data_IF_272694768631
#
_entry.id   IF_272694768631
#
_cell.length_a   1.000
_cell.length_b   1.000
_cell.length_c   1.000
_cell.angle_alpha   90.00
_cell.angle_beta   90.00
_cell.angle_gamma   90.00
#
_symmetry.space_group_name_H-M   'P 1'
#
loop_
_entity.id
_entity.type
_entity.pdbx_description
1 polymer ?
#
# COMPACT_ATOMS: atom_id res chain seq x y z
N UNK A 1 19.77 -1.71 2.70
CA UNK A 1 20.43 -0.88 1.73
C UNK A 1 21.88 -1.53 1.53
N UNK A 2 22.86 -1.92 2.93
CA UNK A 2 24.12 -1.85 2.69
C UNK A 2 24.05 -3.61 2.94
N UNK A 3 23.44 -4.66 2.51
CA UNK A 3 23.84 -5.49 2.16
C UNK A 3 24.11 -5.99 0.93
N UNK A 4 25.69 -6.70 0.60
CA UNK A 4 26.24 -6.64 -0.33
C UNK A 4 25.79 -7.99 -0.69
N UNK A 5 24.98 -8.95 -0.63
CA UNK A 5 24.33 -10.00 -0.96
C UNK A 5 23.18 -9.86 -2.59
N UNK A 6 22.68 -8.70 -1.91
CA UNK A 6 21.57 -8.29 -2.79
C UNK A 6 22.07 -7.72 -3.94
N UNK A 7 21.63 -8.11 -5.09
CA UNK A 7 21.80 -7.72 -6.53
C UNK A 7 20.86 -6.73 -6.86
N UNK A 8 20.74 -5.69 -6.34
CA UNK A 8 19.84 -4.35 -6.66
C UNK A 8 19.42 -3.88 -8.34
N UNK A 9 20.49 -4.26 -9.03
CA UNK A 9 20.37 -4.10 -10.85
C UNK A 9 19.18 -5.10 -11.33
N UNK A 10 19.31 -6.17 -10.74
CA UNK A 10 18.29 -7.30 -10.94
C UNK A 10 16.92 -7.02 -10.70
N UNK A 11 16.62 -6.07 -9.75
CA UNK A 11 15.39 -5.88 -9.08
C UNK A 11 14.16 -4.59 -9.71
N UNK A 12 13.34 -5.18 -10.24
CA UNK A 12 12.48 -4.43 -10.36
C UNK A 12 11.43 -3.79 -9.37
N UNK A 13 11.22 -2.25 -9.22
CA UNK A 13 10.66 -2.06 -7.52
C UNK A 13 8.92 -1.12 -8.12
N UNK A 14 8.15 -1.51 -8.03
CA UNK A 14 6.84 -1.34 -8.25
C UNK A 14 6.45 -0.08 -6.76
N UNK A 15 5.29 0.49 -7.15
CA UNK A 15 4.65 1.60 -6.16
C UNK A 15 3.12 1.01 -5.97
N UNK A 16 3.06 0.98 -4.89
CA UNK A 16 1.58 0.49 -5.09
C UNK A 16 0.45 1.65 -5.14
N UNK A 17 0.45 2.80 -4.52
CA UNK A 17 -0.36 3.55 -4.54
C UNK A 17 -0.29 4.91 -4.45
N UNK A 18 -0.90 5.69 -5.16
CA UNK A 18 -0.77 7.26 -5.50
C UNK A 18 -1.93 8.60 -5.60
N UNK A 19 -1.86 8.83 -4.55
CA UNK A 19 -2.94 10.57 -5.08
C UNK A 19 -3.00 10.84 -6.16
N UNK A 20 -4.02 11.35 -6.66
CA UNK A 20 -4.82 11.73 -7.91
C UNK A 20 -4.52 13.55 -7.61
N UNK A 21 -3.70 13.94 -8.47
CA UNK A 21 -3.96 15.36 -8.12
C UNK A 21 -2.68 15.67 -7.51
N UNK A 22 -1.87 15.44 -7.00
CA UNK A 22 -0.61 15.44 -6.24
C UNK A 22 0.62 15.56 -7.13
N UNK A 23 1.52 16.64 -6.93
CA UNK A 23 2.27 16.26 -7.68
C UNK A 23 4.09 15.38 -7.52
N UNK A 24 4.48 14.89 -8.74
CA UNK A 24 5.18 13.69 -7.97
C UNK A 24 6.56 14.39 -7.59
N UNK A 25 6.76 15.40 -7.21
CA UNK A 25 7.62 15.93 -6.21
C UNK A 25 7.47 16.53 -4.90
N UNK A 26 6.38 16.70 -5.13
CA UNK A 26 5.45 16.85 -3.56
C UNK A 26 5.62 16.12 -2.16
N UNK A 27 6.26 16.34 -1.23
CA UNK A 27 6.57 15.77 -0.52
C UNK A 27 5.46 14.59 0.73
N UNK A 28 4.04 15.11 0.21
CA UNK A 28 2.87 13.78 0.33
C UNK A 28 2.72 12.89 -0.47
N UNK A 29 3.79 12.87 -2.00
CA UNK A 29 3.01 11.93 -2.74
C UNK A 29 4.08 10.38 -2.45
N UNK A 30 3.55 9.61 -2.10
CA UNK A 30 4.21 8.18 -2.44
C UNK A 30 5.28 7.67 -2.81
N UNK A 31 5.01 8.21 -4.59
CA UNK A 31 6.61 7.93 -4.96
C UNK A 31 7.29 8.64 -4.94
N UNK A 32 7.19 10.43 -4.23
CA UNK A 32 8.34 11.28 -3.80
C UNK A 32 8.91 10.05 -2.60
N UNK A 33 8.21 9.73 -1.89
CA UNK A 33 8.80 9.32 0.01
C UNK A 33 9.45 7.88 -0.71
N UNK A 34 8.83 7.15 -1.11
CA UNK A 34 9.86 5.90 -1.61
C UNK A 34 10.70 6.16 -2.33
N UNK A 35 11.20 7.03 -3.30
CA UNK A 35 12.40 7.56 -4.14
C UNK A 35 13.22 8.03 -3.32
N UNK A 36 13.32 9.06 -2.39
CA UNK A 36 14.15 9.58 -1.30
C UNK A 36 14.50 8.85 -0.12
N UNK A 37 14.03 7.40 0.03
CA UNK A 37 13.99 6.19 0.98
C UNK A 37 14.83 5.24 0.46
N UNK A 38 14.46 5.01 -0.69
CA UNK A 38 14.71 3.34 -0.78
C UNK A 38 15.29 3.56 -2.82
N UNK A 39 14.30 4.13 -3.87
CA UNK A 39 13.98 4.25 -4.92
C UNK A 39 15.89 4.76 -5.68
N UNK A 40 16.34 5.71 -4.72
CA UNK A 40 17.33 6.65 -5.28
C UNK A 40 18.66 6.25 -4.64
N UNK A 41 18.76 5.02 -3.29
CA UNK A 41 19.84 4.75 -2.33
C UNK A 41 20.56 3.72 -3.09
N UNK A 42 19.74 2.72 -3.98
CA UNK A 42 20.54 1.58 -4.73
C UNK A 42 19.70 1.66 -5.55
N UNK A 43 20.77 1.11 -7.04
CA UNK A 43 20.87 0.80 -8.28
C UNK A 43 19.44 -0.46 -8.70
N UNK A 44 18.59 -0.23 -8.65
CA UNK A 44 17.16 -0.84 -9.43
C UNK A 44 17.08 -1.03 -10.48
N UNK A 45 17.12 -2.23 -10.63
CA UNK A 45 16.97 -2.64 -12.47
C UNK A 45 16.44 -1.52 -13.11
N UNK A 46 14.74 -1.80 -12.67
CA UNK A 46 13.96 -0.39 -12.85
C UNK A 46 13.02 0.26 -12.09
N UNK A 47 12.69 1.15 -11.30
CA UNK A 47 11.48 1.49 -10.88
C UNK A 47 10.17 2.01 -11.65
N UNK A 48 9.31 2.01 -11.41
CA UNK A 48 7.79 1.43 -12.33
C UNK A 48 6.79 2.56 -10.82
N UNK A 49 6.57 3.80 -11.67
CA UNK A 49 5.46 4.64 -10.55
C UNK A 49 4.09 4.52 -11.26
N UNK A 50 3.21 4.88 -10.18
CA UNK A 50 1.51 5.05 -10.76
C UNK A 50 1.62 7.00 -11.08
N UNK A 51 0.98 6.90 -12.10
CA UNK A 51 1.02 8.59 -12.36
C UNK A 51 -0.09 9.07 -12.16
N UNK A 52 -0.28 9.96 -10.92
CA UNK A 52 -1.48 10.69 -10.66
C UNK A 52 -1.98 11.69 -10.65
N UNK A 53 -1.17 12.04 -12.22
CA UNK A 53 -1.77 13.40 -12.90
C UNK A 53 -1.52 13.07 -14.21
N UNK A 54 -1.93 11.78 -14.49
CA UNK A 54 -2.34 11.23 -16.16
C UNK A 54 -3.32 12.01 -16.25
N UNK A 55 -3.53 12.19 -17.88
CA UNK A 55 -4.55 12.83 -18.14
C UNK A 55 -6.13 11.61 -18.41
N UNK A 56 -5.79 10.49 -18.58
CA UNK A 56 -6.68 9.52 -18.78
C UNK A 56 -6.22 8.55 -17.86
N UNK A 57 -7.03 7.95 -16.25
CA UNK A 57 -6.98 7.71 -15.32
C UNK A 57 -6.86 6.07 -15.71
N UNK A 58 -7.83 5.70 -16.73
CA UNK A 58 -8.57 4.27 -17.14
C UNK A 58 -7.13 3.75 -17.52
N UNK A 59 -6.73 4.58 -18.42
CA UNK A 59 -5.70 4.33 -19.46
C UNK A 59 -4.18 3.96 -18.64
N UNK A 60 -4.26 4.97 -17.40
CA UNK A 60 -3.32 4.57 -16.42
C UNK A 60 -3.22 3.01 -15.89
N UNK A 61 -4.29 3.12 -15.67
CA UNK A 61 -4.30 1.95 -14.78
C UNK A 61 -3.69 0.33 -15.81
N UNK A 62 -4.74 0.42 -16.75
CA UNK A 62 -4.02 -0.35 -17.87
C UNK A 62 -2.52 -0.57 -18.34
N UNK A 63 -1.71 0.77 -18.61
CA UNK A 63 -0.60 0.56 -18.20
C UNK A 63 0.24 0.13 -17.54
N UNK A 64 -0.43 0.13 -16.24
CA UNK A 64 0.55 0.02 -14.75
C UNK A 64 -0.15 -1.94 -14.52
N UNK A 65 -1.23 -1.89 -14.84
CA UNK A 65 -1.27 -3.60 -14.66
C UNK A 65 -0.94 -4.37 -15.64
N UNK A 66 -0.62 -3.81 -16.91
CA UNK A 66 0.56 -4.61 -18.10
C UNK A 66 1.90 -4.64 -17.84
N UNK A 67 2.08 -3.39 -16.67
CA UNK A 67 3.50 -3.65 -16.34
C UNK A 67 3.57 -4.86 -15.21
N UNK A 68 2.67 -4.83 -14.72
CA UNK A 68 2.39 -5.97 -13.24
C UNK A 68 2.32 -7.59 -13.57
N UNK A 69 1.31 -7.40 -15.13
CA UNK A 69 1.58 -8.75 -15.55
C UNK A 69 2.70 -9.31 -16.39
N UNK A 70 3.15 -8.14 -17.10
CA UNK A 70 4.66 -8.34 -17.44
C UNK A 70 6.07 -8.84 -16.61
N UNK A 71 5.74 -7.94 -15.63
CA UNK A 71 6.90 -8.29 -14.17
C UNK A 71 6.37 -8.53 -13.11
N UNK A 72 5.89 -10.10 -12.75
CA UNK A 72 4.94 -10.04 -11.72
C UNK A 72 5.48 -10.16 -10.47
N UNK A 73 4.87 -9.76 -9.32
CA UNK A 73 5.90 -8.99 -8.22
C UNK A 73 6.13 -10.99 -7.19
N UNK A 74 7.48 -10.56 -6.79
CA UNK A 74 7.79 -11.89 -6.07
C UNK A 74 6.91 -11.73 -4.68
N UNK A 75 7.37 -10.11 -3.98
CA UNK A 75 8.06 -9.50 -2.91
C UNK A 75 6.59 -8.49 -2.90
N UNK A 76 6.32 -8.39 -1.42
CA UNK A 76 5.15 -6.95 -1.30
C UNK A 76 5.62 -6.82 0.40
N UNK A 77 6.28 -5.37 0.22
CA UNK A 77 5.65 -4.86 1.57
C UNK A 77 5.05 -3.80 1.94
N UNK A 78 4.76 -4.15 2.80
CA UNK A 78 3.01 -3.05 3.09
C UNK A 78 2.77 -3.14 4.38
N UNK A 79 2.20 -2.33 4.53
CA UNK A 79 1.68 -0.97 6.07
C UNK A 79 -0.21 -1.63 6.14
N UNK A 80 -1.12 -1.71 7.28
CA UNK A 80 -2.32 -1.89 7.72
C UNK A 80 -2.40 -0.51 8.42
N UNK A 81 -3.74 0.43 8.04
CA UNK A 81 -4.34 1.51 7.75
C UNK A 81 -5.21 1.55 9.72
N UNK A 82 -5.14 2.57 10.08
CA UNK A 82 -5.84 2.59 11.10
C UNK A 82 -7.81 1.59 11.08
N UNK A 83 -8.00 1.89 9.83
CA UNK A 83 -9.39 1.04 9.44
C UNK A 83 -9.05 -0.12 9.44
N UNK A 84 -8.04 -0.38 9.03
CA UNK A 84 -7.36 -1.76 8.50
C UNK A 84 -7.63 -2.32 6.91
N UNK A 85 -7.25 -0.91 6.17
CA UNK A 85 -6.92 -0.95 5.07
C UNK A 85 -5.36 -1.45 4.35
N UNK A 86 -5.63 -1.86 3.38
CA UNK A 86 -3.91 -2.47 2.75
C UNK A 86 -3.79 -1.62 1.29
N UNK A 87 -2.75 -1.07 1.23
CA UNK A 87 -3.13 -0.10 0.02
C UNK A 87 -3.78 0.61 0.26
N UNK A 88 -4.73 1.69 -0.82
CA UNK A 88 -5.58 2.03 -0.53
C UNK A 88 -6.99 1.61 -0.81
N UNK A 89 -7.27 0.26 -0.08
CA UNK A 89 -8.27 -0.87 -0.54
C UNK A 89 -8.75 -1.04 0.94
N UNK A 90 -9.70 0.36 1.32
CA UNK A 90 -10.52 0.74 2.30
C UNK A 90 -11.72 -0.01 2.44
N UNK A 91 -12.13 -0.29 3.71
CA UNK A 91 -13.51 -0.83 4.42
C UNK A 91 -14.57 -0.83 2.49
N UNK A 92 -15.05 0.29 2.05
CA UNK A 92 -15.67 0.30 1.35
C UNK A 92 -15.51 0.40 -0.07
N UNK A 93 -14.28 0.05 -0.72
CA UNK A 93 -14.37 0.30 -1.75
C UNK A 93 -13.20 -1.49 -1.96
N UNK A 94 -12.73 -1.93 -0.74
CA UNK A 94 -12.16 -3.37 -1.49
C UNK A 94 -12.62 -4.55 -1.76
N UNK A 95 -12.34 -5.21 -2.46
CA UNK A 95 -12.92 -6.49 -3.03
C UNK A 95 -11.83 -7.34 -3.24
N UNK A 96 -11.95 -8.43 -2.23
CA UNK A 96 -10.93 -9.73 -2.27
C UNK A 96 -11.37 -10.54 -3.45
N UNK A 97 -12.29 -10.68 -5.10
CA UNK A 97 -12.31 -10.68 -6.15
C UNK A 97 -12.18 -9.65 -7.28
N UNK A 98 -11.66 -8.68 -6.51
CA UNK A 98 -11.68 -7.34 -7.59
C UNK A 98 -10.66 -7.90 -9.02
N UNK A 99 -11.83 -7.72 -10.05
CA UNK A 99 -11.02 -8.21 -11.58
C UNK A 99 -10.37 -7.38 -12.04
N UNK A 100 -9.88 -6.01 -11.87
CA UNK A 100 -8.99 -4.95 -12.17
C UNK A 100 -7.67 -5.78 -11.38
N UNK A 101 -6.50 -5.12 -11.83
CA UNK A 101 -5.36 -4.85 -10.89
C UNK A 101 -4.65 -3.88 -10.25
N UNK A 102 -5.26 -2.72 -10.68
CA UNK A 102 -5.14 -1.54 -10.72
C UNK A 102 -6.80 -0.24 -10.46
N UNK A 103 -6.58 0.32 -10.26
CA UNK A 103 -8.13 1.26 -9.87
C UNK A 103 -7.95 2.63 -9.20
N UNK A 104 -8.71 3.16 -10.02
CA UNK A 104 -9.25 4.55 -9.01
C UNK A 104 -9.89 3.90 -7.82
N UNK A 105 -9.70 4.76 -7.02
CA UNK A 105 -11.06 4.64 -5.39
C UNK A 105 -11.33 6.22 -5.14
N UNK A 106 -12.20 6.28 -4.61
CA UNK A 106 -12.39 7.30 -3.63
C UNK A 106 -12.09 7.14 -2.07
N UNK A 107 -11.66 8.15 -1.70
CA UNK A 107 -10.46 7.55 -0.42
C UNK A 107 -11.57 7.91 0.55
N UNK A 108 -11.54 7.05 1.93
CA UNK A 108 -12.97 7.11 3.18
C UNK A 108 -12.00 8.39 4.28
N UNK A 109 -12.96 8.83 4.34
CA UNK A 109 -12.99 10.25 5.13
C UNK A 109 -11.65 10.03 6.71
N UNK A 110 -11.80 8.75 6.94
CA UNK A 110 -11.20 7.72 8.32
C UNK A 110 -9.63 8.04 7.47
N UNK A 111 -9.46 7.25 6.16
CA UNK A 111 -8.46 7.28 5.77
C UNK A 111 -7.71 8.34 5.45
N UNK A 112 -8.16 9.79 5.09
CA UNK A 112 -8.28 10.65 4.94
C UNK A 112 -7.24 11.67 6.39
N UNK A 113 -8.54 11.72 7.26
CA UNK A 113 -8.09 12.20 8.71
C UNK A 113 -6.93 11.69 9.15
N UNK A 114 -6.72 10.15 8.81
CA UNK A 114 -5.21 9.75 9.49
C UNK A 114 -4.15 10.35 8.84
N UNK A 115 -4.43 10.88 7.30
CA UNK A 115 -3.13 11.99 6.78
C UNK A 115 -2.64 13.28 7.74
N UNK A 116 -3.98 13.90 7.75
CA UNK A 116 -3.72 14.61 8.37
C UNK A 116 -3.07 14.74 10.42
N UNK A 117 -3.87 13.63 11.07
CA UNK A 117 -3.27 13.36 12.20
C UNK A 117 -1.65 12.97 11.85
N UNK A 118 -1.09 12.25 11.17
CA UNK A 118 0.09 12.05 10.90
C UNK A 118 0.90 13.22 9.86
N UNK A 119 0.50 14.40 9.84
CA UNK A 119 0.90 15.42 9.71
C UNK A 119 1.41 15.80 8.00
N UNK A 120 0.86 14.97 7.61
CA UNK A 120 1.16 14.67 6.10
C UNK A 120 0.60 15.82 5.10
N UNK A 121 -0.37 16.16 5.67
CA UNK A 121 -1.12 17.24 5.15
C UNK A 121 -1.74 18.36 6.52
N UNK A 122 -1.74 19.63 6.06
CA UNK A 122 -2.19 20.59 6.80
C UNK A 122 -3.71 20.52 7.91
N UNK A 123 -4.86 20.19 6.53
CA UNK A 123 -6.02 20.56 6.71
C UNK A 123 -6.69 19.27 5.83
N UNK A 124 -8.04 18.86 6.17
CA UNK A 124 -8.44 17.54 5.49
C UNK A 124 -9.01 17.84 4.33
N UNK A 125 -9.71 19.62 3.76
CA UNK A 125 -9.55 19.81 2.69
C UNK A 125 -8.12 19.70 1.75
N UNK A 126 -7.19 19.52 1.98
CA UNK A 126 -5.80 19.67 0.77
C UNK A 126 -5.20 18.12 1.03
N UNK A 127 -6.19 17.01 1.95
CA UNK A 127 -6.29 15.77 1.46
C UNK A 127 -6.95 15.04 0.20
N UNK A 128 -6.05 14.73 -0.58
CA UNK A 128 -7.04 14.23 -2.05
C UNK A 128 -8.03 13.25 -1.60
N UNK A 129 -8.95 13.31 -2.80
CA UNK A 129 -10.37 12.72 -2.86
C UNK A 129 -10.19 11.01 -3.39
N UNK A 130 -9.17 11.41 -4.38
CA UNK A 130 -9.05 9.84 -5.02
C UNK A 130 -7.65 9.33 -5.16
N UNK A 131 -7.24 8.01 -5.36
CA UNK A 131 -6.21 7.81 -5.16
C UNK A 131 -6.10 6.72 -6.41
N UNK A 132 -4.91 6.51 -7.27
CA UNK A 132 -4.71 4.97 -7.76
C UNK A 132 -4.19 3.88 -6.56
N UNK A 133 -4.59 2.93 -6.71
CA UNK A 133 -4.28 1.82 -5.65
C UNK A 133 -4.14 0.48 -6.38
N UNK A 134 -3.01 -0.33 -6.21
CA UNK A 134 -3.33 -1.49 -6.83
C UNK A 134 -4.42 -2.47 -5.83
N UNK A 135 -5.16 -3.32 -6.59
CA UNK A 135 -6.42 -4.17 -6.07
C UNK A 135 -5.74 -5.23 -4.55
N UNK A 136 -6.50 -5.72 -3.83
CA UNK A 136 -6.08 -6.95 -2.86
C UNK A 136 -5.73 -7.79 -3.74
N UNK A 137 -6.34 -8.39 -5.07
CA UNK A 137 -6.05 -9.67 -5.85
C UNK A 137 -4.56 -8.87 -6.16
N UNK A 138 -4.13 -8.11 -6.84
CA UNK A 138 -2.90 -7.78 -7.16
C UNK A 138 -1.75 -7.98 -6.34
N UNK A 139 -1.92 -7.47 -5.18
CA UNK A 139 -1.11 -7.19 -4.11
C UNK A 139 -0.77 -8.77 -3.12
N UNK A 140 -1.78 -9.96 -3.56
CA UNK A 140 -1.71 -11.35 -2.89
C UNK A 140 -1.23 -12.53 -4.35
N UNK A 141 -1.23 -12.10 -5.52
CA UNK A 141 -0.13 -12.38 -6.45
C UNK A 141 0.91 -12.78 -6.26
N UNK A 142 1.81 -11.73 -5.06
CA UNK A 142 2.89 -11.90 -4.94
C UNK A 142 3.12 -13.07 -4.42
N UNK A 143 4.60 -13.82 -4.15
CA UNK A 143 4.88 -15.35 -3.49
C UNK A 143 4.95 -14.85 -1.92
N UNK A 144 5.45 -13.45 -1.47
CA UNK A 144 5.97 -12.87 -0.52
C UNK A 144 5.20 -12.18 0.65
N UNK A 145 4.75 -12.14 0.96
CA UNK A 145 4.38 -10.35 1.96
C UNK A 145 4.89 -10.25 3.00
N UNK A 146 5.31 -8.94 3.30
CA UNK A 146 5.79 -8.68 4.82
C UNK A 146 5.29 -7.23 4.93
N UNK A 147 4.22 -7.61 6.25
CA UNK A 147 3.36 -6.25 6.60
C UNK A 147 3.90 -6.15 7.86
N UNK A 148 4.42 -4.85 7.74
CA UNK A 148 4.95 -4.06 9.01
C UNK A 148 4.37 -2.62 9.63
N UNK A 149 3.67 -3.00 10.52
CA UNK A 149 2.08 -2.45 11.59
C UNK A 149 3.12 -1.68 12.57
N UNK A 150 3.48 -0.56 12.76
CA UNK A 150 4.54 0.41 14.11
C UNK A 150 3.03 0.68 14.77
N UNK A 151 3.29 1.44 15.94
CA UNK A 151 2.12 2.59 16.56
C UNK A 151 1.28 2.38 17.29
N UNK A 152 0.87 2.52 17.93
CA UNK A 152 -0.30 2.39 19.05
C UNK A 152 -1.96 2.30 18.34
N UNK A 153 -2.00 3.14 17.47
CA UNK A 153 -3.36 3.76 16.78
C UNK A 153 -3.52 2.58 15.59
N UNK A 154 -2.46 1.64 15.45
CA UNK A 154 -2.64 0.58 14.76
C UNK A 154 -3.06 -0.61 15.16
N UNK A 155 -3.36 -0.66 16.67
CA UNK A 155 -3.51 -1.61 17.57
C UNK A 155 -4.86 -2.15 17.29
N UNK A 156 -5.78 -1.95 17.26
CA UNK A 156 -6.96 -2.12 16.96
C UNK A 156 -7.12 -2.66 15.39
N UNK A 157 -7.18 -2.27 14.39
CA UNK A 157 -6.56 -2.83 13.48
C UNK A 157 -5.93 -3.94 12.87
N UNK A 158 -4.65 -3.87 14.40
CA UNK A 158 -3.79 -5.43 14.11
C UNK A 158 -5.02 -6.35 15.30
N UNK A 159 -5.59 -6.46 15.96
CA UNK A 159 -6.58 -6.74 16.63
C UNK A 159 -7.81 -7.85 15.64
N UNK A 160 -8.27 -6.83 14.87
CA UNK A 160 -9.44 -7.28 14.19
C UNK A 160 -8.36 -8.28 12.64
N UNK A 161 -7.65 -7.70 12.16
CA UNK A 161 -7.01 -8.83 11.15
C UNK A 161 -5.97 -10.08 12.08
N UNK A 162 -6.11 -9.92 13.11
CA UNK A 162 -5.03 -11.06 13.19
C UNK A 162 -6.79 -12.35 14.15
N UNK A 163 -7.64 -11.35 14.94
CA UNK A 163 -8.76 -12.92 15.87
C UNK A 163 -10.15 -12.17 15.04
N UNK A 164 -10.15 -10.72 14.00
CA UNK A 164 -11.33 -10.42 13.30
C UNK A 164 -11.49 -11.92 12.31
N UNK A 165 -13.16 -11.47 11.65
CA UNK A 165 -13.66 -12.12 10.71
C UNK A 165 -12.59 -12.05 9.36
N UNK A 166 -12.36 -13.03 8.57
CA UNK A 166 -11.50 -12.27 7.38
C UNK A 166 -12.47 -11.85 6.12
N UNK A 167 -12.96 -10.44 6.15
CA UNK A 167 -13.75 -9.72 5.22
C UNK A 167 -13.13 -8.35 4.95
N UNK A 168 -14.13 -7.93 3.80
CA UNK A 168 -13.59 -6.75 3.23
C UNK A 168 -13.83 -5.50 4.24
N UNK A 169 -14.58 -5.88 5.57
CA UNK A 169 -14.79 -4.91 6.43
C UNK A 169 -12.84 -4.83 7.62
N UNK A 170 -12.50 -5.51 7.03
CA UNK A 170 -11.68 -5.17 7.75
C UNK A 170 -10.01 -5.76 7.03
N UNK A 171 -9.82 -4.87 5.38
CA UNK A 171 -9.33 -5.53 4.13
C UNK A 171 -7.86 -6.32 4.71
N UNK A 172 -7.35 -5.96 5.48
CA UNK A 172 -6.02 -6.81 5.98
C UNK A 172 -6.13 -8.09 6.63
N UNK A 173 -7.50 -8.36 6.87
CA UNK A 173 -7.84 -9.70 7.30
C UNK A 173 -7.40 -10.69 6.55
N UNK A 174 -7.63 -10.51 5.07
CA UNK A 174 -7.37 -11.47 3.95
C UNK A 174 -5.86 -12.33 3.91
N UNK A 175 -4.89 -11.45 4.41
CA UNK A 175 -3.35 -12.05 4.86
C UNK A 175 -3.30 -13.10 5.67
N UNK A 176 -4.15 -13.20 6.14
CA UNK A 176 -4.25 -14.62 7.10
C UNK A 176 -4.41 -15.87 6.27
N UNK A 177 -5.04 -15.51 4.58
CA UNK A 177 -5.03 -16.34 3.93
C UNK A 177 -3.87 -16.55 2.60
N UNK A 178 -2.83 -15.65 3.07
CA UNK A 178 -1.65 -15.85 2.18
C UNK A 178 -0.63 -16.67 2.82
N UNK A 179 -0.12 -18.04 2.59
CA UNK A 179 0.59 -18.55 3.63
C UNK A 179 1.97 -18.35 3.52
N UNK A 180 2.45 -17.58 2.73
CA UNK A 180 3.69 -16.64 2.76
C UNK A 180 3.10 -15.02 3.39
N UNK A 181 2.85 -14.98 3.74
CA UNK A 181 2.67 -13.17 4.44
C UNK A 181 3.23 -13.66 6.23
N UNK A 182 3.88 -12.44 6.56
CA UNK A 182 4.71 -12.62 7.65
C UNK A 182 3.85 -11.04 8.32
N UNK A 183 3.56 -10.75 9.57
CA UNK A 183 3.32 -9.64 10.25
C UNK A 183 4.34 -9.04 11.29
N UNK A 184 4.90 -8.00 11.25
CA UNK A 184 5.61 -7.21 12.04
C UNK A 184 4.90 -6.47 12.64
N UNK A 185 5.25 -6.83 14.05
CA UNK A 185 4.43 -6.05 14.97
C UNK A 185 5.64 -4.90 16.27
N UNK A 186 5.41 -3.94 16.82
CA UNK A 186 6.18 -3.40 17.46
C UNK A 186 4.80 -3.50 19.23
N UNK A 187 5.09 -3.24 20.51
CA UNK A 187 4.71 -3.70 21.44
C UNK A 187 3.37 -2.62 21.37
N UNK A 188 3.16 -1.76 21.00
CA UNK A 188 2.21 -0.82 20.77
C UNK A 188 1.35 -0.83 20.27
N UNK A 189 1.51 -1.77 18.36
CA UNK A 189 0.73 -2.07 17.88
C UNK A 189 -0.07 -3.71 17.95
N UNK A 190 0.75 -4.31 18.89
CA UNK A 190 0.49 -5.31 19.52
C UNK A 190 -0.03 -5.29 20.76
N UNK A 191 -0.41 -4.39 21.19
CA UNK A 191 -0.72 -4.54 22.78
C UNK A 191 -2.29 -5.23 22.87
N UNK A 192 -3.39 -5.18 21.87
CA UNK A 192 -4.42 -6.12 22.24
C UNK A 192 -4.00 -7.56 21.79
N UNK A 193 -3.41 -7.86 21.28
CA UNK A 193 -2.96 -9.60 21.13
C UNK A 193 -2.11 -10.53 21.85
N UNK A 194 -2.30 -11.25 22.18
CA UNK A 194 -1.85 -11.98 22.93
C UNK A 194 -0.75 -13.24 21.88
N UNK A 195 0.61 -12.72 22.43
CA UNK A 195 1.69 -13.49 21.60
C UNK A 195 1.79 -14.62 22.44
#
# INVERSE_FOLDING_TARGET
IHDKRIDWTRINAFHMDEYIGIHPEAPQSFGHFLRIRIFDKVPFKKVNYLNGLAENLEEECQRYADLLTKHPVDIVCLGIGENGHIAFNDPDVADFNDPKLVKVVELDPICRQQQVNEKCFMTLDLVPKEALTLTIPALLKAEWMFCIVPFKNKAQAVYQTVYGEVSEKCPASILRRKENSSLYLDPESAERINL
#
